data_IF_381108116366
#
_entry.id   IF_381108116366
#
_cell.length_a   1.000
_cell.length_b   1.000
_cell.length_c   1.000
_cell.angle_alpha   90.00
_cell.angle_beta   90.00
_cell.angle_gamma   90.00
#
_symmetry.space_group_name_H-M   'P 1'
#
loop_
_entity.id
_entity.type
_entity.pdbx_description
1 polymer ?
#
# COMPACT_ATOMS: atom_id res chain seq x y z
N UNK A 1 13.35 -8.99 -21.70
CA UNK A 1 12.51 -9.87 -20.65
C UNK A 1 13.77 -10.04 -19.18
N UNK A 2 14.85 -9.52 -19.28
CA UNK A 2 15.25 -9.34 -17.89
C UNK A 2 14.39 -8.61 -17.28
N UNK A 3 14.33 -7.01 -17.72
CA UNK A 3 13.74 -5.96 -17.06
C UNK A 3 12.39 -6.16 -16.54
N UNK A 4 11.62 -6.95 -17.61
CA UNK A 4 9.94 -7.28 -17.03
C UNK A 4 10.05 -8.48 -15.64
N UNK A 5 11.06 -9.74 -15.89
CA UNK A 5 11.52 -10.67 -14.68
C UNK A 5 12.00 -10.23 -13.84
N UNK A 6 12.49 -9.62 -13.60
CA UNK A 6 12.95 -8.58 -12.31
C UNK A 6 12.25 -7.54 -11.71
N UNK A 7 11.42 -6.77 -12.56
CA UNK A 7 10.44 -6.30 -12.18
C UNK A 7 8.69 -7.03 -11.46
N UNK A 8 8.68 -8.03 -12.06
CA UNK A 8 7.45 -9.13 -11.20
C UNK A 8 7.95 -9.88 -10.51
N UNK A 9 9.41 -10.17 -10.38
CA UNK A 9 9.95 -10.92 -9.27
C UNK A 9 9.66 -10.83 -7.20
N UNK A 10 9.87 -9.59 -7.49
CA UNK A 10 9.41 -9.03 -6.05
C UNK A 10 7.84 -9.51 -5.92
N UNK A 11 6.77 -9.66 -6.46
CA UNK A 11 5.40 -9.96 -6.53
C UNK A 11 5.14 -11.20 -6.40
N UNK A 12 6.39 -12.05 -6.39
CA UNK A 12 5.89 -13.84 -6.25
C UNK A 12 5.32 -13.62 -4.46
N UNK A 13 5.43 -12.50 -3.80
CA UNK A 13 5.50 -12.72 -2.47
C UNK A 13 3.90 -12.92 -2.51
N UNK A 14 3.32 -12.53 -3.50
CA UNK A 14 2.04 -13.06 -3.60
C UNK A 14 1.37 -14.31 -3.01
N UNK A 15 1.57 -15.36 -3.38
CA UNK A 15 1.89 -16.74 -3.08
C UNK A 15 1.75 -16.87 -1.56
N UNK A 16 2.16 -15.96 -0.82
CA UNK A 16 2.24 -16.48 0.79
C UNK A 16 0.87 -15.73 0.87
N UNK A 17 0.20 -15.75 0.73
CA UNK A 17 -1.73 -15.62 0.38
C UNK A 17 -2.02 -17.08 0.70
N UNK A 18 -1.88 -18.18 0.07
CA UNK A 18 -2.32 -19.30 -0.01
C UNK A 18 -2.00 -19.74 1.06
N UNK A 19 -0.88 -19.30 1.97
CA UNK A 19 -0.41 -20.41 3.66
C UNK A 19 -1.12 -19.47 4.58
N UNK A 20 -1.91 -18.57 4.07
CA UNK A 20 -3.02 -17.95 5.09
C UNK A 20 -2.21 -16.64 6.13
N UNK A 21 -3.23 -16.10 6.68
CA UNK A 21 -2.94 -14.31 6.63
C UNK A 21 -2.13 -13.95 7.81
N UNK A 22 -1.35 -14.64 9.23
CA UNK A 22 0.20 -14.76 9.50
C UNK A 22 1.10 -14.68 8.45
N UNK A 23 1.22 -15.91 7.57
CA UNK A 23 2.58 -15.64 6.68
C UNK A 23 2.13 -14.25 5.87
N UNK A 24 1.33 -14.61 5.11
CA UNK A 24 1.10 -13.26 4.43
C UNK A 24 1.33 -11.66 5.04
N UNK A 25 0.60 -11.88 6.32
CA UNK A 25 1.70 -10.25 6.70
C UNK A 25 2.76 -9.95 7.27
N UNK A 26 3.63 -11.25 7.63
CA UNK A 26 5.10 -11.20 7.81
C UNK A 26 5.74 -11.08 6.33
N UNK A 27 5.39 -11.67 5.47
CA UNK A 27 6.58 -11.78 3.70
C UNK A 27 5.69 -11.30 3.06
N UNK A 28 4.79 -10.43 2.96
CA UNK A 28 4.28 -9.61 1.90
C UNK A 28 4.30 -8.23 1.87
N UNK A 29 5.05 -7.90 0.75
CA UNK A 29 6.05 -6.35 0.49
C UNK A 29 6.98 -6.37 1.55
N UNK A 30 7.16 -7.51 2.10
CA UNK A 30 8.48 -7.21 3.47
C UNK A 30 9.81 -7.82 2.50
N UNK A 31 10.42 -9.00 2.70
CA UNK A 31 11.36 -9.71 2.19
C UNK A 31 11.63 -8.86 0.75
N UNK A 32 10.80 -9.40 -0.56
CA UNK A 32 11.19 -8.92 -1.63
C UNK A 32 10.91 -7.27 -2.12
N UNK A 33 10.19 -6.65 -1.22
CA UNK A 33 9.99 -5.43 -1.46
C UNK A 33 11.29 -4.42 -0.67
N UNK A 34 12.15 -5.13 -0.04
CA UNK A 34 12.78 -4.13 0.41
C UNK A 34 14.29 -3.71 -0.38
N UNK A 35 14.89 -3.29 0.17
CA UNK A 35 15.94 -3.05 -0.56
C UNK A 35 17.46 -3.91 -1.06
N UNK A 36 17.21 -4.51 0.57
CA UNK A 36 18.26 -6.08 0.32
C UNK A 36 17.47 -6.87 -0.85
N UNK A 37 16.56 -7.18 -0.35
CA UNK A 37 15.83 -8.14 -0.86
C UNK A 37 15.53 -8.27 -2.23
N UNK A 38 15.34 -6.76 -2.68
CA UNK A 38 15.04 -6.53 -4.37
C UNK A 38 16.33 -6.43 -4.43
N UNK A 39 17.62 -6.01 -4.36
CA UNK A 39 18.99 -6.34 -4.62
C UNK A 39 19.34 -7.71 -4.88
N UNK A 40 19.12 -8.61 -3.78
CA UNK A 40 19.35 -10.39 -3.91
C UNK A 40 18.44 -10.59 -4.80
N UNK A 41 17.42 -10.19 -5.30
CA UNK A 41 16.61 -10.81 -6.40
C UNK A 41 17.51 -10.64 -7.45
N UNK A 42 17.09 -9.07 -7.74
CA UNK A 42 17.91 -8.61 -9.22
C UNK A 42 19.05 -9.45 -9.44
N UNK A 43 20.28 -9.45 -8.22
CA UNK A 43 21.09 -10.57 -8.64
C UNK A 43 20.83 -12.07 -9.27
N UNK A 44 19.89 -12.22 -8.23
CA UNK A 44 19.60 -13.92 -8.73
C UNK A 44 19.36 -14.44 -10.30
N UNK A 45 18.19 -13.36 -10.62
CA UNK A 45 17.74 -12.87 -11.89
C UNK A 45 18.71 -12.54 -12.96
N UNK A 46 19.55 -11.37 -12.45
CA UNK A 46 20.68 -11.14 -13.41
C UNK A 46 21.74 -12.61 -13.79
N UNK A 47 22.02 -13.55 -12.50
CA UNK A 47 22.79 -14.45 -12.51
C UNK A 47 22.13 -15.86 -13.20
N UNK A 48 20.77 -15.95 -13.29
CA UNK A 48 19.99 -16.90 -14.23
C UNK A 48 20.11 -16.53 -15.84
N UNK A 49 20.03 -15.50 -16.29
CA UNK A 49 19.89 -14.81 -17.57
C UNK A 49 21.77 -14.50 -18.30
N UNK A 50 22.40 -13.94 -17.17
CA UNK A 50 23.52 -14.48 -17.48
C UNK A 50 24.25 -16.09 -17.83
N UNK A 51 23.93 -16.80 -17.23
CA UNK A 51 24.10 -18.37 -16.98
C UNK A 51 23.69 -18.82 -18.53
N UNK A 52 22.20 -18.67 -18.81
CA UNK A 52 22.00 -18.90 -20.05
C UNK A 52 22.81 -18.20 -21.50
N UNK A 53 22.51 -16.79 -20.93
CA UNK A 53 23.64 -15.97 -21.99
C UNK A 53 25.05 -15.48 -22.33
N UNK A 54 26.07 -16.13 -21.22
CA UNK A 54 26.97 -16.10 -21.16
C UNK A 54 27.86 -16.83 -22.67
N UNK A 55 27.19 -18.03 -23.15
CA UNK A 55 27.90 -18.27 -24.19
C UNK A 55 27.08 -18.29 -25.87
N UNK A 56 26.24 -17.31 -25.50
CA UNK A 56 25.59 -16.85 -27.18
C UNK A 56 26.48 -16.06 -28.32
N UNK A 57 26.57 -16.92 -29.53
CA UNK A 57 27.56 -17.01 -30.28
C UNK A 57 28.18 -15.43 -30.71
N UNK A 58 27.11 -14.40 -30.78
CA UNK A 58 27.39 -13.52 -31.92
C UNK A 58 27.07 -12.32 -30.37
N UNK A 59 27.06 -12.82 -29.38
CA UNK A 59 26.75 -11.44 -28.37
C UNK A 59 26.56 -12.37 -26.57
N UNK A 60 27.42 -12.75 -26.16
CA UNK A 60 27.65 -13.12 -25.29
C UNK A 60 26.99 -12.37 -23.90
N UNK A 61 26.43 -12.62 -23.21
CA UNK A 61 25.76 -11.55 -22.19
C UNK A 61 26.77 -11.71 -21.18
N UNK A 62 27.11 -10.01 -21.07
CA UNK A 62 27.47 -9.91 -19.51
C UNK A 62 27.27 -9.50 -18.37
N UNK A 63 27.21 -10.31 -17.23
CA UNK A 63 26.91 -10.10 -15.97
C UNK A 63 26.75 -9.29 -15.72
N UNK A 64 27.45 -8.02 -15.70
CA UNK A 64 27.63 -6.89 -14.97
C UNK A 64 25.71 -6.40 -15.74
N UNK A 65 25.64 -6.35 -17.59
CA UNK A 65 24.74 -5.59 -18.17
C UNK A 65 23.22 -6.25 -17.61
N UNK A 66 23.64 -7.33 -17.60
CA UNK A 66 22.31 -8.42 -16.65
C UNK A 66 21.92 -7.42 -15.54
N UNK A 67 23.00 -7.55 -14.76
CA UNK A 67 23.00 -6.84 -13.29
C UNK A 67 22.05 -5.35 -13.10
N UNK A 68 22.42 -4.57 -14.44
CA UNK A 68 21.95 -3.40 -14.82
C UNK A 68 20.80 -3.53 -14.45
N UNK A 69 20.43 -4.31 -15.67
CA UNK A 69 19.02 -4.13 -15.99
C UNK A 69 18.06 -4.55 -15.76
N UNK A 70 18.45 -5.68 -14.05
CA UNK A 70 17.95 -6.68 -13.28
C UNK A 70 17.36 -5.57 -12.42
N UNK A 71 18.89 -5.07 -12.12
CA UNK A 71 18.22 -3.77 -10.80
C UNK A 71 17.64 -2.72 -11.35
N UNK A 72 17.55 -2.45 -12.66
CA UNK A 72 16.45 -1.07 -12.96
C UNK A 72 14.90 -1.60 -12.78
N UNK A 73 14.85 -2.83 -13.20
CA UNK A 73 13.48 -3.63 -13.12
C UNK A 73 12.73 -3.74 -11.69
N UNK A 74 13.86 -4.30 -10.82
CA UNK A 74 13.46 -4.51 -9.77
C UNK A 74 13.18 -3.17 -8.33
N UNK A 75 13.96 -1.94 -8.86
CA UNK A 75 14.27 -0.51 -8.47
C UNK A 75 13.52 0.12 -8.72
N UNK A 76 12.59 0.24 -10.06
CA UNK A 76 10.89 0.37 -10.77
C UNK A 76 10.42 -0.20 -10.11
N UNK A 77 10.30 -1.15 -9.35
CA UNK A 77 9.33 -2.16 -8.76
C UNK A 77 8.87 -1.17 -7.80
N UNK A 78 9.79 -0.89 -6.66
CA UNK A 78 9.85 -0.44 -5.58
C UNK A 78 9.76 1.13 -5.88
N UNK A 79 10.11 1.67 -6.63
CA UNK A 79 9.57 2.95 -6.86
C UNK A 79 7.80 3.28 -7.15
N UNK A 80 8.03 2.35 -8.16
CA UNK A 80 6.25 2.16 -8.41
C UNK A 80 5.18 2.11 -7.16
N UNK A 81 5.41 1.21 -6.25
CA UNK A 81 4.88 0.75 -4.79
C UNK A 81 5.01 2.04 -3.88
N UNK A 82 6.49 2.55 -3.92
CA UNK A 82 6.43 4.13 -2.67
C UNK A 82 5.25 5.07 -2.70
N UNK A 83 4.74 5.02 -3.62
CA UNK A 83 3.23 6.18 -4.15
C UNK A 83 2.31 5.16 -3.42
N UNK A 84 1.93 4.08 -3.25
CA UNK A 84 0.84 3.72 -2.71
C UNK A 84 0.37 3.34 -0.99
N UNK A 85 -0.69 3.62 -0.90
CA UNK A 85 -0.94 3.90 0.65
C UNK A 85 -0.83 2.62 1.01
N UNK A 86 -0.82 1.39 0.19
CA UNK A 86 -0.21 0.27 1.29
C UNK A 86 1.37 -0.29 2.15
N UNK A 87 1.99 0.53 1.04
CA UNK A 87 3.35 0.22 1.50
C UNK A 87 4.26 -0.52 0.74
N UNK A 88 5.30 -0.44 2.02
CA UNK A 88 6.43 -1.78 1.81
C UNK A 88 7.51 -1.49 2.71
N UNK A 89 8.05 -2.76 3.38
CA UNK A 89 9.09 -3.08 4.50
C UNK A 89 10.36 -2.26 4.05
N UNK A 90 10.81 -1.16 3.22
CA UNK A 90 11.46 -0.38 2.12
C UNK A 90 13.27 -0.93 3.35
N UNK A 91 13.11 -0.47 4.01
CA UNK A 91 14.59 -0.85 4.86
C UNK A 91 15.17 -2.54 5.51
N UNK A 92 13.56 -3.43 5.83
CA UNK A 92 14.14 -4.82 6.34
C UNK A 92 14.75 -5.12 6.05
N UNK A 93 15.90 -5.98 6.64
CA UNK A 93 16.01 -6.32 7.97
C UNK A 93 16.29 -5.56 8.62
N UNK A 94 16.56 -3.97 8.62
CA UNK A 94 17.53 -3.34 9.64
C UNK A 94 15.89 -2.77 10.16
N UNK A 95 14.77 -2.33 9.88
CA UNK A 95 13.54 -1.59 10.38
C UNK A 95 12.60 -3.20 9.89
N UNK A 96 11.27 -2.77 10.47
CA UNK A 96 10.26 -3.18 10.32
C UNK A 96 8.96 -2.12 9.93
N UNK A 97 9.40 -0.76 9.92
CA UNK A 97 8.70 0.25 9.44
C UNK A 97 8.07 0.09 8.23
N UNK A 98 7.15 0.56 7.60
CA UNK A 98 6.19 0.45 6.42
C UNK A 98 6.38 2.16 6.14
N UNK A 99 6.57 1.67 4.95
CA UNK A 99 7.14 3.24 3.92
C UNK A 99 6.08 3.27 2.91
N UNK A 100 5.44 4.65 2.71
CA UNK A 100 4.11 4.55 1.89
C UNK A 100 4.21 6.31 2.04
N UNK A 101 3.73 7.15 0.75
CA UNK A 101 3.84 7.93 0.30
C UNK A 101 1.98 8.50 0.16
N UNK A 102 1.66 7.69 0.55
CA UNK A 102 -0.26 7.67 0.60
C UNK A 102 -0.44 8.60 -0.41
N UNK A 103 -0.01 8.43 -1.70
CA UNK A 103 -0.33 9.22 -2.66
C UNK A 103 -1.30 8.63 -3.82
N UNK A 104 -1.48 7.36 -3.81
CA UNK A 104 -2.12 6.61 -5.28
C UNK A 104 -2.82 5.40 -3.91
N UNK A 105 -4.08 5.18 -4.67
CA UNK A 105 -4.24 3.64 -3.95
C UNK A 105 -4.22 2.89 -4.57
N UNK A 106 -4.52 1.56 -4.00
CA UNK A 106 -3.73 -0.09 -4.36
C UNK A 106 -4.65 -0.20 -5.84
N UNK A 107 -5.86 0.47 -6.18
CA UNK A 107 -6.64 0.06 -7.40
C UNK A 107 -7.10 1.46 -7.61
N UNK A 108 -6.13 2.57 -8.50
CA UNK A 108 -6.37 3.42 -8.31
C UNK A 108 -7.00 3.51 -10.10
N UNK A 109 -8.54 4.06 -10.38
CA UNK A 109 -8.93 3.96 -11.55
C UNK A 109 -8.23 4.74 -12.62
N UNK A 110 -7.78 5.72 -11.94
CA UNK A 110 -7.41 6.74 -13.50
C UNK A 110 -5.55 6.14 -13.32
N UNK A 111 -4.99 5.32 -12.62
CA UNK A 111 -4.16 5.18 -12.75
C UNK A 111 -3.87 3.66 -14.07
N UNK A 112 -5.15 2.90 -13.85
CA UNK A 112 -6.27 1.87 -14.66
C UNK A 112 -5.65 2.06 -16.25
N UNK A 113 -6.77 3.59 -16.19
CA UNK A 113 -7.35 4.28 -17.21
C UNK A 113 -5.96 4.76 -18.09
N UNK A 114 -5.01 5.54 -17.18
CA UNK A 114 -3.61 6.21 -18.49
C UNK A 114 -3.25 5.02 -18.87
N UNK A 115 -3.19 3.77 -18.09
CA UNK A 115 -2.17 2.70 -18.74
C UNK A 115 -3.06 2.18 -20.00
N UNK A 116 -4.17 2.12 -19.79
CA UNK A 116 -4.85 1.44 -20.60
C UNK A 116 -5.22 2.28 -21.95
N UNK A 117 -5.52 3.48 -21.65
CA UNK A 117 -5.10 4.38 -23.20
C UNK A 117 -3.89 4.45 -23.72
N UNK A 118 -2.65 4.08 -23.08
CA UNK A 118 -1.50 4.27 -23.44
C UNK A 118 -1.19 2.76 -23.92
N UNK A 119 -1.75 1.60 -23.69
CA UNK A 119 -1.46 0.51 -24.58
C UNK A 119 -2.07 0.58 -25.73
N UNK A 120 -3.40 1.02 -25.65
CA UNK A 120 -4.73 0.63 -26.98
C UNK A 120 -4.65 2.26 -28.21
N UNK A 121 -4.52 2.98 -27.60
CA UNK A 121 -4.40 4.14 -28.53
C UNK A 121 -3.73 4.08 -29.48
N UNK A 122 -2.62 3.58 -29.50
CA UNK A 122 -1.44 3.35 -30.63
C UNK A 122 -2.00 2.81 -31.26
N UNK A 123 -2.02 1.34 -31.32
CA UNK A 123 -3.03 0.44 -31.63
C UNK A 123 -4.38 0.88 -32.40
N UNK A 124 -5.25 1.54 -32.14
CA UNK A 124 -6.16 2.19 -33.15
C UNK A 124 -6.50 3.12 -33.61
N UNK A 125 -4.92 3.89 -33.55
CA UNK A 125 -4.81 5.10 -34.55
C UNK A 125 -3.84 4.35 -35.55
N UNK A 126 -3.29 3.43 -35.26
CA UNK A 126 -2.60 2.24 -36.67
C UNK A 126 -4.07 2.02 -37.42
N UNK A 127 -4.77 1.04 -36.74
CA UNK A 127 -5.94 0.74 -37.60
C UNK A 127 -6.73 1.53 -38.72
N UNK A 128 -6.85 3.20 -37.49
CA UNK A 128 -7.26 4.45 -38.60
C UNK A 128 -6.45 4.93 -39.91
N UNK A 129 -5.56 4.86 -39.60
CA UNK A 129 -3.92 5.22 -39.97
C UNK A 129 -4.37 4.21 -41.43
N UNK A 130 -3.77 2.98 -41.78
CA UNK A 130 -3.63 2.06 -42.77
C UNK A 130 -5.64 1.90 -43.37
N UNK A 131 -6.31 2.22 -42.75
CA UNK A 131 -7.67 2.67 -43.33
C UNK A 131 -8.02 3.70 -44.53
N UNK A 132 -6.70 4.78 -44.31
CA UNK A 132 -6.52 6.19 -45.19
C UNK A 132 -5.41 6.11 -45.58
N UNK A 133 -4.70 4.59 -45.85
CA UNK A 133 -3.43 4.94 -46.66
C UNK A 133 -2.07 5.24 -46.18
N UNK A 134 -2.19 5.54 -44.91
CA UNK A 134 -0.93 5.96 -44.22
C UNK A 134 0.00 4.81 -44.12
N UNK A 135 1.17 4.74 -44.27
CA UNK A 135 2.25 3.63 -43.64
C UNK A 135 2.13 3.56 -42.02
N UNK A 136 2.21 2.81 -41.52
CA UNK A 136 2.37 2.52 -39.87
C UNK A 136 3.49 2.70 -39.48
N UNK A 137 3.84 3.73 -38.91
CA UNK A 137 4.77 4.03 -37.59
C UNK A 137 5.31 3.24 -37.00
N UNK A 138 6.77 2.27 -37.07
CA UNK A 138 7.51 1.50 -36.06
C UNK A 138 7.44 1.61 -34.88
N UNK A 139 7.03 2.79 -34.35
CA UNK A 139 7.50 3.72 -33.25
C UNK A 139 6.19 3.73 -32.13
N UNK A 140 4.66 3.95 -32.84
CA UNK A 140 3.16 4.02 -32.38
C UNK A 140 3.51 3.64 -30.42
N UNK A 141 3.35 2.10 -30.30
CA UNK A 141 3.41 1.87 -29.16
C UNK A 141 4.57 2.32 -27.77
N UNK A 142 5.90 2.57 -28.33
CA UNK A 142 6.98 3.22 -27.84
C UNK A 142 6.62 4.26 -27.61
N UNK A 143 5.79 5.79 -28.19
CA UNK A 143 5.62 6.68 -27.77
C UNK A 143 3.90 6.93 -26.82
N UNK A 144 3.19 5.78 -27.12
CA UNK A 144 1.97 5.66 -26.39
C UNK A 144 2.53 5.34 -24.88
N UNK A 145 3.83 4.13 -24.92
CA UNK A 145 4.42 3.98 -23.79
C UNK A 145 5.00 5.18 -22.70
N UNK A 146 5.31 6.17 -23.65
CA UNK A 146 5.90 7.35 -22.59
C UNK A 146 5.31 8.44 -22.84
N UNK A 147 4.61 8.72 -23.15
CA UNK A 147 3.00 9.62 -22.80
C UNK A 147 2.71 8.79 -21.45
N UNK A 148 1.99 7.76 -21.46
CA UNK A 148 1.62 6.74 -20.51
C UNK A 148 2.28 7.70 -19.13
N UNK A 149 3.33 7.15 -19.26
CA UNK A 149 4.71 7.12 -17.95
C UNK A 149 4.42 8.80 -17.76
N UNK A 150 4.91 10.08 -18.72
CA UNK A 150 4.96 10.97 -18.33
C UNK A 150 3.19 11.55 -17.44
N UNK A 151 2.15 11.36 -17.99
CA UNK A 151 0.88 11.35 -17.25
C UNK A 151 0.92 10.71 -16.56
N UNK A 152 1.35 10.04 -15.71
CA UNK A 152 1.49 8.92 -14.46
C UNK A 152 2.26 10.14 -13.76
N UNK A 153 3.84 9.85 -13.99
CA UNK A 153 4.31 11.39 -13.11
C UNK A 153 3.94 12.65 -13.11
N UNK A 154 3.05 13.12 -13.65
CA UNK A 154 2.34 14.12 -13.60
C UNK A 154 1.12 14.08 -12.25
N UNK A 155 -0.03 12.76 -12.92
CA UNK A 155 -0.92 12.71 -11.86
C UNK A 155 -0.34 12.36 -10.46
N UNK A 156 0.84 11.81 -10.45
CA UNK A 156 2.05 11.35 -9.32
C UNK A 156 1.92 12.45 -8.34
N UNK A 157 2.51 13.60 -9.20
CA UNK A 157 3.43 14.68 -8.56
C UNK A 157 1.72 15.60 -8.34
N UNK A 158 0.83 15.76 -8.79
CA UNK A 158 -0.68 16.69 -8.42
C UNK A 158 -1.07 15.79 -7.42
N UNK A 159 -1.03 14.66 -7.28
CA UNK A 159 -1.96 13.79 -6.27
C UNK A 159 -0.99 14.17 -4.69
N UNK A 160 0.41 14.21 -5.07
CA UNK A 160 1.37 14.75 -4.03
C UNK A 160 0.86 16.04 -3.16
N UNK A 161 0.65 17.14 -3.91
CA UNK A 161 0.09 18.45 -3.77
C UNK A 161 -1.12 18.19 -3.24
N UNK A 162 -1.98 17.42 -3.72
CA UNK A 162 -3.28 17.59 -3.36
C UNK A 162 -3.27 16.98 -2.11
N UNK A 163 -2.65 16.12 -1.55
CA UNK A 163 -2.45 15.42 -0.22
C UNK A 163 -2.00 16.12 0.46
N UNK A 164 -0.75 16.67 0.19
CA UNK A 164 -0.23 17.92 1.70
C UNK A 164 -1.37 18.77 1.95
N UNK A 165 -1.92 19.74 0.98
CA UNK A 165 -3.55 20.50 1.12
C UNK A 165 -4.48 19.77 2.06
N UNK A 166 -4.85 18.68 1.45
CA UNK A 166 -5.11 17.60 2.58
C UNK A 166 -5.08 17.39 3.49
N UNK A 167 -3.63 16.94 4.06
CA UNK A 167 -3.21 16.67 5.12
C UNK A 167 -3.17 18.71 6.28
N UNK A 168 -2.57 19.71 5.74
CA UNK A 168 -2.86 20.79 5.78
C UNK A 168 -4.73 21.51 6.42
N UNK A 169 -5.41 20.61 5.63
CA UNK A 169 -7.17 21.09 5.95
C UNK A 169 -7.03 20.45 7.41
N UNK A 170 -6.43 19.10 7.78
CA UNK A 170 -6.72 18.08 8.59
C UNK A 170 -6.16 18.86 10.16
N UNK A 171 -5.21 19.38 9.59
CA UNK A 171 -3.92 19.57 10.82
C UNK A 171 -4.46 21.25 11.21
N UNK A 172 -5.08 21.85 10.69
CA UNK A 172 -5.26 23.37 10.83
C UNK A 172 -6.77 23.21 11.31
N UNK A 173 -7.34 22.28 11.96
CA UNK A 173 -8.91 22.20 12.79
C UNK A 173 -8.89 21.57 13.96
N UNK A 174 -9.51 21.99 15.02
CA UNK A 174 -9.83 21.18 16.11
C UNK A 174 -11.06 19.76 15.76
N UNK A 175 -11.02 18.86 16.20
CA UNK A 175 -12.10 18.04 16.19
C UNK A 175 -12.91 17.44 18.17
N UNK A 176 -14.39 18.20 17.79
CA UNK A 176 -15.18 18.05 19.02
C UNK A 176 -14.11 18.72 20.19
N UNK A 177 -12.92 19.62 19.82
CA UNK A 177 -12.54 20.64 20.87
C UNK A 177 -11.04 19.81 21.14
N UNK A 178 -10.75 18.64 20.52
CA UNK A 178 -9.09 18.13 20.76
C UNK A 178 -8.36 18.85 19.29
N UNK A 179 -6.91 18.94 19.77
CA UNK A 179 -5.64 19.18 18.85
C UNK A 179 -5.42 18.15 18.00
N UNK A 180 -5.38 18.05 17.24
CA UNK A 180 -4.51 16.84 16.37
C UNK A 180 -2.97 16.46 16.49
N UNK A 181 -2.99 15.20 16.66
CA UNK A 181 -1.27 14.70 17.29
C UNK A 181 -0.59 14.75 16.13
N UNK A 182 -1.81 13.18 15.32
CA UNK A 182 -0.96 12.74 14.21
C UNK A 182 -2.11 12.76 13.58
N UNK A 183 -1.68 13.14 11.76
CA UNK A 183 -2.81 13.12 10.68
C UNK A 183 -2.18 12.49 9.37
N UNK A 184 -2.94 11.49 8.67
CA UNK A 184 -2.83 11.16 7.70
C UNK A 184 -3.89 11.18 6.76
N UNK A 185 -3.81 11.04 5.25
CA UNK A 185 -4.61 11.47 4.42
C UNK A 185 -4.57 10.63 3.26
N UNK A 186 -5.43 9.68 2.94
CA UNK A 186 -5.60 8.43 2.37
C UNK A 186 -6.01 8.84 0.92
N UNK A 187 -5.24 8.27 -0.62
CA UNK A 187 -6.30 8.83 -1.86
C UNK A 187 -7.35 7.75 -1.35
N UNK A 188 -8.53 8.57 -2.22
CA UNK A 188 -10.04 7.74 -3.05
C UNK A 188 -9.70 6.68 -4.09
N UNK A 189 -10.50 5.81 -4.45
CA UNK A 189 -9.67 5.04 -5.37
C UNK A 189 -10.75 5.16 -6.84
N UNK A 190 -11.27 6.06 -6.68
CA UNK A 190 -12.28 7.03 -7.71
C UNK A 190 -11.81 8.45 -7.82
N UNK A 191 -11.75 9.02 -6.65
CA UNK A 191 -11.89 10.16 -7.06
C UNK A 191 -10.48 11.15 -7.26
N UNK A 192 -10.17 11.83 -7.58
CA UNK A 192 -8.51 12.49 -7.79
C UNK A 192 -8.27 13.02 -6.24
N UNK A 193 -9.60 14.06 -5.76
CA UNK A 193 -9.37 14.88 -5.13
C UNK A 193 -10.75 14.84 -3.73
N UNK A 194 -10.79 13.74 -3.47
CA UNK A 194 -11.38 13.09 -2.05
C UNK A 194 -10.20 11.75 -1.85
N UNK A 195 -10.21 12.55 -0.10
CA UNK A 195 -8.89 12.02 0.84
C UNK A 195 -10.09 11.44 1.65
N UNK A 196 -9.24 10.38 2.50
CA UNK A 196 -10.10 9.72 3.62
C UNK A 196 -9.07 10.31 4.62
N UNK A 197 -9.19 11.47 5.46
CA UNK A 197 -8.36 11.72 6.73
C UNK A 197 -8.65 10.84 8.08
N UNK A 198 -7.78 10.84 8.36
CA UNK A 198 -7.61 9.98 10.16
C UNK A 198 -6.47 11.25 10.90
N UNK A 199 -7.30 11.51 11.75
CA UNK A 199 -6.63 12.08 12.53
C UNK A 199 -7.00 11.56 14.12
N UNK A 200 -5.19 11.41 14.88
CA UNK A 200 -5.55 11.27 16.09
C UNK A 200 -5.34 12.55 16.97
N UNK A 201 -6.00 11.91 17.92
CA UNK A 201 -6.22 12.92 19.19
C UNK A 201 -5.66 12.38 20.41
N UNK A 202 -6.04 13.07 21.62
CA UNK A 202 -5.42 12.43 22.85
C UNK A 202 -6.27 11.68 23.22
N UNK A 203 -7.75 11.38 22.84
CA UNK A 203 -8.55 10.30 23.15
C UNK A 203 -9.28 9.66 22.21
N UNK A 204 -9.14 9.77 20.94
CA UNK A 204 -9.81 9.34 20.02
C UNK A 204 -9.28 9.25 18.42
N UNK A 205 -9.86 8.71 17.16
CA UNK A 205 -9.03 8.50 16.23
C UNK A 205 -10.39 9.21 15.49
N UNK A 206 -10.17 10.39 14.97
CA UNK A 206 -11.35 10.40 14.30
C UNK A 206 -10.84 10.54 12.76
N UNK A 207 -12.25 9.62 12.09
CA UNK A 207 -11.87 9.30 10.13
C UNK A 207 -12.94 10.29 9.12
N UNK A 208 -12.54 11.33 8.93
CA UNK A 208 -13.25 12.03 8.17
C UNK A 208 -13.01 12.64 6.86
N UNK A 209 -13.98 12.61 5.79
CA UNK A 209 -13.64 12.51 4.19
C UNK A 209 -13.24 14.20 3.78
N UNK A 210 -11.94 14.84 3.03
CA UNK A 210 -11.54 16.06 2.45
C UNK A 210 -11.58 15.81 0.95
N UNK A 211 -12.65 16.79 1.17
CA UNK A 211 -12.48 16.96 -0.49
C UNK A 211 -12.05 18.45 -0.91
N UNK A 212 -10.86 18.39 -1.86
CA UNK A 212 -10.22 19.52 -2.83
C UNK A 212 -10.78 20.42 -3.73
N UNK A 213 -11.96 20.27 -3.86
CA UNK A 213 -12.35 21.06 -5.00
C UNK A 213 -13.52 22.22 -5.18
N UNK A 214 -13.71 22.70 -6.35
CA UNK A 214 -13.97 24.16 -5.98
C UNK A 214 -15.27 24.25 -5.09
N UNK A 215 -15.79 24.87 -3.99
CA UNK A 215 -16.86 25.25 -3.27
C UNK A 215 -16.52 23.92 -2.05
N UNK A 216 -15.60 23.22 -1.93
CA UNK A 216 -16.05 22.39 -1.08
C UNK A 216 -16.10 23.06 0.19
N UNK A 217 -16.68 22.48 1.21
CA UNK A 217 -16.42 22.86 2.48
C UNK A 217 -16.48 21.68 3.53
N UNK A 218 -15.23 21.68 4.14
CA UNK A 218 -14.61 20.89 5.20
C UNK A 218 -14.99 21.21 6.74
N UNK A 219 -16.05 20.51 7.79
CA UNK A 219 -16.50 20.02 8.45
C UNK A 219 -15.70 19.34 9.42
N UNK A 220 -14.90 19.47 10.39
CA UNK A 220 -14.55 18.51 10.80
C UNK A 220 -15.70 17.94 12.00
N UNK A 221 -16.21 18.41 12.42
CA UNK A 221 -17.39 18.05 13.46
C UNK A 221 -17.96 16.60 12.80
N UNK A 222 -18.31 16.33 11.66
CA UNK A 222 -18.87 15.23 10.66
C UNK A 222 -17.93 14.00 10.97
N UNK A 223 -16.69 14.35 11.53
CA UNK A 223 -16.01 12.69 11.60
C UNK A 223 -16.65 12.01 12.18
N UNK A 224 -16.23 10.36 11.76
CA UNK A 224 -16.31 9.00 12.54
C UNK A 224 -15.65 9.13 13.48
N UNK A 225 -16.03 9.58 14.99
CA UNK A 225 -15.26 9.29 16.44
C UNK A 225 -15.04 7.75 16.43
N UNK A 226 -13.55 7.56 16.63
CA UNK A 226 -13.27 5.90 17.18
C UNK A 226 -12.66 6.48 18.56
N UNK A 227 -13.41 6.33 19.63
CA UNK A 227 -12.41 6.30 20.62
C UNK A 227 -11.60 5.06 21.25
N UNK A 228 -10.39 6.05 21.58
CA UNK A 228 -9.40 5.04 22.15
C UNK A 228 -9.62 4.10 23.17
N UNK A 229 -9.14 2.57 23.77
CA UNK A 229 -9.61 1.99 24.72
C UNK A 229 -8.88 2.76 25.82
N UNK A 230 -9.35 2.84 26.93
CA UNK A 230 -9.16 3.27 28.00
C UNK A 230 -8.26 2.44 29.28
N UNK A 231 -6.60 2.87 29.53
CA UNK A 231 -5.87 1.72 30.34
C UNK A 231 -6.25 0.87 30.94
N UNK A 232 -5.40 -0.34 30.71
CA UNK A 232 -6.82 -1.73 31.31
C UNK A 232 -5.85 -2.47 31.32
N UNK A 233 -5.98 -3.82 32.68
CA UNK A 233 -4.96 -4.93 32.61
C UNK A 233 -4.80 -5.63 30.92
N UNK A 234 -5.85 -5.91 30.81
CA UNK A 234 -5.56 -6.89 29.37
C UNK A 234 -5.39 -5.82 28.42
N UNK A 235 -5.22 -4.55 28.31
CA UNK A 235 -4.66 -4.04 27.00
C UNK A 235 -3.24 -3.89 26.97
N UNK A 236 -2.43 -4.26 28.55
CA UNK A 236 -1.15 -4.01 28.51
C UNK A 236 -0.70 -5.37 28.88
N UNK A 237 -1.14 -6.58 28.79
CA UNK A 237 -0.96 -7.65 28.59
C UNK A 237 -0.73 -8.18 27.11
N UNK A 238 -1.88 -7.19 26.52
CA UNK A 238 -1.76 -7.89 25.29
C UNK A 238 -0.60 -6.98 24.50
N UNK A 239 -0.27 -5.68 24.73
CA UNK A 239 0.93 -5.20 24.40
C UNK A 239 1.94 -5.76 24.48
N UNK A 240 2.17 -6.73 25.55
CA UNK A 240 3.00 -7.55 25.92
C UNK A 240 3.65 -8.85 25.30
N UNK A 241 2.78 -9.25 24.26
CA UNK A 241 2.61 -10.26 23.51
C UNK A 241 3.26 -10.04 22.48
N UNK A 242 3.95 -11.49 22.11
CA UNK A 242 4.34 -11.68 20.59
C UNK A 242 4.00 -10.95 19.50
N UNK A 243 2.61 -10.94 18.99
CA UNK A 243 1.18 -10.30 17.85
C UNK A 243 1.56 -9.39 18.39
N UNK A 244 1.31 -8.59 19.20
CA UNK A 244 0.92 -7.15 19.10
C UNK A 244 2.69 -6.22 18.89
N UNK A 245 3.79 -6.65 19.44
CA UNK A 245 4.88 -6.24 18.99
C UNK A 245 5.21 -6.75 17.61
N UNK A 246 5.17 -7.48 17.02
CA UNK A 246 5.19 -7.52 15.28
C UNK A 246 3.95 -6.59 14.60
N UNK A 247 2.63 -6.65 15.14
CA UNK A 247 1.69 -5.64 14.43
C UNK A 247 2.45 -4.04 14.64
N UNK A 248 3.01 -3.42 15.88
CA UNK A 248 2.98 -2.42 16.02
C UNK A 248 3.92 -1.44 15.22
N UNK A 249 4.50 -1.59 15.05
CA UNK A 249 5.91 -1.30 13.83
C UNK A 249 5.19 -1.22 13.32
N UNK A 250 4.80 -1.69 12.40
CA UNK A 250 4.07 -1.90 10.79
C UNK A 250 3.05 -0.99 10.62
N UNK A 251 1.89 -0.51 11.99
CA UNK A 251 0.86 0.07 11.94
C UNK A 251 1.04 1.78 11.96
N UNK A 252 0.47 2.55 11.22
CA UNK A 252 0.63 4.05 11.59
C UNK A 252 -0.57 4.45 12.43
N UNK A 253 -2.06 3.93 11.86
CA UNK A 253 -3.07 4.25 13.07
C UNK A 253 -3.37 3.32 14.21
N UNK A 254 -2.94 2.93 15.11
CA UNK A 254 -3.34 1.42 16.06
C UNK A 254 -4.29 2.19 16.41
N UNK A 255 -5.04 1.07 16.18
CA UNK A 255 -6.42 1.43 17.48
C UNK A 255 -6.71 -0.28 17.72
N UNK A 256 -6.53 0.07 18.94
CA UNK A 256 -7.52 -1.07 19.85
C UNK A 256 -8.34 -0.93 20.22
N UNK A 257 -9.09 -2.51 20.29
CA UNK A 257 -10.53 -2.57 20.74
C UNK A 257 -10.69 -3.72 22.22
N UNK A 258 -11.19 -3.81 22.65
CA UNK A 258 -11.24 -4.74 24.55
C UNK A 258 -12.37 -5.34 23.80
N UNK A 259 -12.29 -6.54 24.00
CA UNK A 259 -14.21 -7.34 23.87
C UNK A 259 -14.00 -7.90 24.83
N UNK A 260 -15.03 -7.99 26.17
CA UNK A 260 -14.98 -9.14 26.83
C UNK A 260 -15.88 -10.26 25.93
N UNK A 261 -15.31 -11.34 26.35
CA UNK A 261 -16.03 -12.76 25.97
C UNK A 261 -16.38 -13.70 27.03
N UNK A 262 -17.54 -14.79 26.79
CA UNK A 262 -17.72 -15.28 27.94
C UNK A 262 -16.92 -16.30 28.85
N UNK A 263 -15.43 -16.59 28.06
CA UNK A 263 -13.94 -17.29 28.58
C UNK A 263 -13.60 -16.04 29.49
N UNK A 264 -13.46 -15.22 29.32
CA UNK A 264 -12.58 -13.37 29.77
C UNK A 264 -12.43 -12.65 28.51
N UNK A 265 -11.08 -12.56 28.00
CA UNK A 265 -10.98 -11.20 26.96
C UNK A 265 -10.74 -11.18 25.48
N UNK A 266 -11.15 -10.13 24.80
CA UNK A 266 -10.76 -10.64 23.35
C UNK A 266 -9.96 -9.13 22.91
N UNK A 267 -8.82 -9.05 22.83
CA UNK A 267 -7.82 -7.78 22.19
C UNK A 267 -7.67 -8.13 21.13
N UNK A 268 -8.37 -6.50 20.61
CA UNK A 268 -8.18 -6.58 18.92
C UNK A 268 -6.88 -5.15 18.61
N UNK A 269 -6.23 -5.60 17.70
CA UNK A 269 -5.31 -3.92 17.12
C UNK A 269 -5.65 -4.13 15.53
N UNK A 270 -5.96 -3.45 14.91
CA UNK A 270 -6.13 -3.01 13.69
C UNK A 270 -5.37 -1.52 13.09
N UNK A 271 -4.87 -1.13 12.01
CA UNK A 271 -4.42 -0.15 11.44
C UNK A 271 -5.84 0.55 10.69
N UNK A 272 -5.86 1.67 10.83
CA UNK A 272 -7.58 3.10 10.44
C UNK A 272 -7.13 2.84 9.23
N UNK A 273 -5.54 3.10 8.41
CA UNK A 273 -5.40 2.86 7.36
C UNK A 273 -5.82 2.05 6.52
N UNK A 274 -6.95 1.49 6.99
CA UNK A 274 -7.56 -0.43 6.16
C UNK A 274 -8.91 -0.64 6.47
N UNK A 275 -9.70 0.53 7.60
CA UNK A 275 -10.46 0.02 7.84
C UNK A 275 -11.71 0.27 6.88
N UNK A 276 -12.21 0.55 6.10
CA UNK A 276 -13.11 0.66 4.91
C UNK A 276 -12.63 0.13 3.57
N UNK A 277 -11.65 -0.95 3.60
CA UNK A 277 -11.27 -1.41 2.94
C UNK A 277 -12.18 -2.79 2.75
N UNK A 278 -13.02 -3.14 1.62
CA UNK A 278 -13.90 -4.21 1.64
C UNK A 278 -13.36 -5.29 0.86
N UNK A 279 -12.17 -5.15 0.24
CA UNK A 279 -11.29 -6.14 -0.43
C UNK A 279 -10.59 -6.86 0.48
N UNK A 280 -10.85 -8.41 0.63
CA UNK A 280 -10.22 -9.33 1.44
C UNK A 280 -8.75 -9.18 1.72
N UNK A 281 -8.01 -7.97 1.14
CA UNK A 281 -6.27 -8.11 0.96
C UNK A 281 -6.36 -6.29 2.00
N UNK A 282 -7.06 -6.00 1.99
CA UNK A 282 -6.99 -4.71 2.77
C UNK A 282 -6.27 -4.40 4.28
N UNK A 283 -6.74 -5.20 5.61
CA UNK A 283 -6.24 -4.90 6.51
C UNK A 283 -6.11 -6.03 7.38
N UNK A 284 -5.06 -6.08 8.09
CA UNK A 284 -4.83 -7.33 9.27
C UNK A 284 -5.18 -6.63 10.22
N UNK A 285 -5.76 -7.83 11.56
CA UNK A 285 -6.00 -7.67 12.71
C UNK A 285 -5.35 -8.57 13.41
N UNK A 286 -4.37 -8.02 14.54
CA UNK A 286 -3.63 -8.90 15.95
C UNK A 286 -4.89 -8.60 16.51
N UNK A 287 -4.91 -10.12 16.83
CA UNK A 287 -5.60 -10.87 17.67
C UNK A 287 -4.83 -11.39 19.64
N UNK A 288 -5.58 -11.04 19.75
CA UNK A 288 -5.35 -11.89 21.68
C UNK A 288 -6.68 -12.10 22.41
N UNK A 289 -6.48 -13.35 22.80
CA UNK A 289 -7.38 -13.88 23.22
C UNK A 289 -6.80 -14.32 24.50
N UNK A 290 -7.54 -13.73 25.81
CA UNK A 290 -7.14 -14.03 27.71
C UNK A 290 -8.51 -15.05 27.97
N UNK A 291 -7.76 -15.39 29.40
CA UNK A 291 -8.82 -15.48 30.75
C UNK A 291 -9.22 -14.43 31.24
N UNK A 292 -9.81 -14.66 32.03
CA UNK A 292 -10.74 -14.08 33.50
C UNK A 292 -9.28 -13.38 34.25
N UNK A 293 -7.98 -14.18 34.65
CA UNK A 293 -7.13 -14.05 35.50
C UNK A 293 -5.24 -13.74 34.14
N UNK A 294 -6.12 -12.67 32.57
CA UNK A 294 -5.55 -12.41 31.87
C UNK A 294 -4.43 -12.79 31.37
N UNK A 295 -4.21 -14.27 31.53
CA UNK A 295 -3.36 -15.52 31.08
C UNK A 295 -3.77 -15.78 29.31
N UNK A 296 -3.09 -15.53 28.47
CA UNK A 296 -2.79 -15.71 26.73
C UNK A 296 -3.33 -17.20 26.60
N UNK A 297 -4.54 -16.89 26.04
CA UNK A 297 -4.71 -18.65 25.51
C UNK A 297 -4.29 -18.50 24.02
N UNK A 298 -4.52 -17.35 23.21
CA UNK A 298 -4.20 -17.78 21.97
C UNK A 298 -4.14 -15.97 21.36
N UNK A 299 -2.79 -16.49 20.25
CA UNK A 299 -2.68 -15.22 19.46
C UNK A 299 -2.73 -15.37 18.06
N UNK A 300 -3.14 -14.32 17.01
CA UNK A 300 -3.10 -14.56 15.89
C UNK A 300 -3.13 -13.40 15.37
N UNK A 301 -2.84 -13.37 13.80
CA UNK A 301 -3.00 -12.75 13.23
C UNK A 301 -4.43 -13.15 12.31
N UNK A 302 -5.24 -12.00 11.56
CA UNK A 302 -6.65 -12.65 10.78
C UNK A 302 -6.06 -11.13 9.71
N UNK A 303 -7.30 -11.76 8.64
CA UNK A 303 -7.25 -10.83 7.97
C UNK A 303 -8.53 -10.07 8.55
N UNK A 304 -9.00 -8.77 8.25
CA UNK A 304 -10.02 -8.15 8.56
C UNK A 304 -11.55 -8.67 7.99
N UNK A 305 -12.10 -9.18 8.88
CA UNK A 305 -13.63 -10.17 8.12
C UNK A 305 -14.41 -9.08 7.05
N UNK A 306 -14.60 -9.20 6.12
CA UNK A 306 -15.90 -8.41 5.48
C UNK A 306 -16.93 -8.67 6.80
N UNK A 307 -16.86 -7.61 7.57
CA UNK A 307 -17.84 -7.21 8.18
C UNK A 307 -19.05 -6.36 8.22
N UNK A 308 -20.35 -6.58 7.97
CA UNK A 308 -21.09 -6.27 7.40
C UNK A 308 -21.36 -4.50 8.37
N UNK A 309 -20.76 -3.59 7.60
CA UNK A 309 -21.83 -2.31 8.59
C UNK A 309 -22.81 -2.58 9.02
N UNK A 310 -22.20 -2.40 10.25
CA UNK A 310 -23.81 -1.71 11.04
C UNK A 310 -24.06 -0.58 10.72
N UNK A 311 -24.97 -0.62 9.26
CA UNK A 311 -25.96 0.73 9.40
C UNK A 311 -26.79 0.80 10.53
N UNK A 312 -26.52 1.06 11.58
CA UNK A 312 -27.18 2.04 12.37
C UNK A 312 -28.33 3.08 11.69
#
# INVERSE_FOLDING_TARGET
PMLLVAGYAPDVDWLTYFMGAPVMFHYRRAITHSLVGAAALAVLVAAVFWWFGRKHPTAPLRFWRALAVCGIGAGSHLLLDLPNRYGLRLFWPFSDQWVAWNIIDTVDVWVLAVLLLGMLLPGLFRLVSEEIGARPERRGPQRGAIVALVLLAAYATGKFVLQQRAVQVLSARLYHGDAPLDVGAFPSYVSPLAWRGIVETENTMEEVEVRLGPGSYFDPDRSVTNYKPEPSPMLEAARQTRTFAEFIPSARFPLARVVRTRDGYRVELRDLRFSNDSTRWGGFVAIVEMDEEMHVRKESISSVPQGKQNTR
#
